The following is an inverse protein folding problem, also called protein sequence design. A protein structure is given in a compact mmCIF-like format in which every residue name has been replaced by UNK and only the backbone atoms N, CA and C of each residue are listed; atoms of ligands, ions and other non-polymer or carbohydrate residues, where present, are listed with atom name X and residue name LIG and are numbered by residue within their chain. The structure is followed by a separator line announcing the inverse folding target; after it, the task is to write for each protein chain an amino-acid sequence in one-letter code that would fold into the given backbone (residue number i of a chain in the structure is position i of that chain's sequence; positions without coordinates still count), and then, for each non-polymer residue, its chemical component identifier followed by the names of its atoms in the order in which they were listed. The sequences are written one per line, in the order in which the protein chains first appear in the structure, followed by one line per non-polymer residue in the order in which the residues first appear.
data_IF_043431742078
#
_entry.id   IF_043431742078
#
_cell.length_a   1.000
_cell.length_b   1.000
_cell.length_c   1.000
_cell.angle_alpha   90.00
_cell.angle_beta   90.00
_cell.angle_gamma   90.00
#
_symmetry.space_group_name_H-M   'P 1'
#
loop_
_entity.id
_entity.type
_entity.pdbx_description
1 polymer ?
#
# COMPACT_ATOMS: atom_id res chain seq x y z
N UNK A 1 15.95 2.97 -3.81
CA UNK A 1 15.89 2.05 -2.53
C UNK A 1 14.39 1.71 -2.37
N UNK A 2 13.93 0.31 -2.14
CA UNK A 2 13.10 -0.48 -2.21
C UNK A 2 12.60 -0.81 -0.90
N UNK A 3 11.66 -0.13 -0.32
CA UNK A 3 10.77 -0.55 1.03
C UNK A 3 9.73 -2.32 1.11
N UNK A 4 10.19 -2.74 1.89
CA UNK A 4 9.01 -4.28 2.19
C UNK A 4 8.38 -3.97 2.83
N UNK A 5 7.29 -3.91 2.33
CA UNK A 5 6.25 -3.59 2.83
C UNK A 5 4.95 -5.26 3.61
N UNK A 6 4.66 -4.79 4.53
CA UNK A 6 3.86 -6.16 5.16
C UNK A 6 2.50 -5.87 4.88
N UNK A 7 1.91 -6.73 4.29
CA UNK A 7 0.46 -6.69 4.28
C UNK A 7 -0.04 -7.32 5.44
N UNK A 8 -0.52 -6.87 6.25
CA UNK A 8 -1.04 -7.82 7.57
C UNK A 8 -2.56 -7.60 7.27
N UNK A 9 -2.83 -8.82 7.26
CA UNK A 9 -4.53 -9.21 6.89
C UNK A 9 -5.11 -10.40 7.65
N UNK A 10 -4.32 -10.86 9.15
CA UNK A 10 -5.42 -11.57 10.26
C UNK A 10 -6.26 -10.85 10.44
N UNK A 11 -7.46 -11.68 11.48
CA UNK A 11 -8.70 -11.53 11.84
C UNK A 11 -8.90 -11.19 13.07
N UNK A 12 -7.25 -11.37 13.64
CA UNK A 12 -7.48 -11.68 15.25
C UNK A 12 -6.41 -10.92 15.63
N UNK A 13 -6.40 -9.95 16.43
CA UNK A 13 -5.90 -9.07 17.09
C UNK A 13 -4.47 -9.87 17.65
N UNK A 14 -4.30 -11.12 18.16
CA UNK A 14 -3.89 -12.00 18.96
C UNK A 14 -2.53 -12.08 17.72
N UNK A 15 -3.03 -12.47 16.50
CA UNK A 15 -2.45 -12.93 15.38
C UNK A 15 -1.48 -12.16 14.59
N UNK A 16 -2.32 -10.76 14.24
CA UNK A 16 -2.17 -9.64 13.96
C UNK A 16 -0.45 -9.24 14.89
N UNK A 17 -0.46 -8.89 16.14
CA UNK A 17 0.50 -8.66 17.20
C UNK A 17 1.37 -9.89 17.05
N UNK A 18 1.05 -10.84 16.90
CA UNK A 18 2.70 -12.29 16.91
C UNK A 18 3.73 -11.57 15.23
N UNK A 19 2.12 -11.66 14.79
CA UNK A 19 2.92 -11.55 13.44
C UNK A 19 3.86 -10.48 12.84
N UNK A 20 3.55 -9.10 13.38
CA UNK A 20 3.99 -7.99 13.40
C UNK A 20 5.15 -8.14 13.77
N UNK A 21 5.17 -8.71 15.27
CA UNK A 21 6.33 -8.88 16.19
C UNK A 21 7.48 -9.07 15.37
N UNK A 22 6.95 -10.97 14.46
CA UNK A 22 8.22 -12.03 13.99
C UNK A 22 8.92 -11.19 13.19
N UNK A 23 8.10 -10.28 12.02
CA UNK A 23 8.22 -9.60 11.00
C UNK A 23 9.04 -8.41 10.84
N UNK A 24 9.24 -7.21 11.95
CA UNK A 24 9.15 -6.10 11.82
C UNK A 24 10.43 -5.51 12.01
N UNK A 25 11.50 -6.85 12.51
CA UNK A 25 13.25 -6.20 12.42
C UNK A 25 13.41 -6.88 10.81
N UNK A 26 12.70 -6.99 9.80
CA UNK A 26 12.87 -7.23 8.35
C UNK A 26 12.22 -6.66 7.40
N UNK A 27 11.24 -5.45 7.58
CA UNK A 27 10.18 -4.90 7.03
C UNK A 27 10.58 -3.29 7.65
N UNK A 28 9.54 -2.70 6.68
CA UNK A 28 9.87 -1.22 6.52
C UNK A 28 8.81 -0.29 6.98
N UNK A 29 7.43 -1.00 6.98
CA UNK A 29 6.19 -0.43 7.09
C UNK A 29 4.99 -1.86 7.24
N UNK A 30 3.82 -1.48 8.02
CA UNK A 30 2.80 -1.98 8.08
C UNK A 30 1.96 -1.27 7.06
N UNK A 31 1.14 -2.68 6.24
CA UNK A 31 -0.05 -1.97 5.66
C UNK A 31 -1.49 -2.75 5.75
N UNK A 32 -2.15 -1.97 6.65
CA UNK A 32 -3.29 -3.05 7.21
C UNK A 32 -4.64 -2.76 6.39
N UNK A 33 -5.38 -3.75 5.75
CA UNK A 33 -6.54 -3.57 5.02
C UNK A 33 -7.75 -4.12 6.06
N UNK A 34 -8.86 -3.99 5.14
CA UNK A 34 -10.03 -4.73 5.79
C UNK A 34 -10.57 -5.63 6.48
N UNK A 35 -10.20 -6.51 6.12
CA UNK A 35 -10.06 -8.03 6.88
C UNK A 35 -9.62 -7.54 8.84
N UNK A 36 -8.33 -7.20 8.66
CA UNK A 36 -8.41 -6.83 10.62
C UNK A 36 -9.13 -5.70 10.89
N UNK A 37 -9.24 -4.61 10.54
CA UNK A 37 -9.84 -3.23 10.78
C UNK A 37 -11.41 -3.45 10.57
N UNK A 38 -11.90 -4.50 9.95
CA UNK A 38 -13.21 -4.81 10.07
C UNK A 38 -13.43 -5.74 11.80
N UNK A 39 -12.46 -6.45 12.00
CA UNK A 39 -12.46 -7.61 13.28
C UNK A 39 -12.35 -6.99 14.76
N UNK A 40 -11.18 -5.96 15.05
CA UNK A 40 -10.58 -5.48 15.37
C UNK A 40 -10.95 -3.70 15.53
N UNK A 41 -11.34 -2.90 14.72
CA UNK A 41 -11.44 -1.67 14.50
C UNK A 41 -10.10 -1.03 14.61
N UNK A 42 -10.30 0.05 14.69
CA UNK A 42 -9.24 1.11 14.08
C UNK A 42 -8.04 1.02 15.08
N UNK A 43 -8.67 1.09 16.59
CA UNK A 43 -7.81 0.83 18.09
C UNK A 43 -6.44 -0.06 17.67
N UNK A 44 -6.71 -1.17 16.31
CA UNK A 44 -5.15 -1.79 16.17
C UNK A 44 -4.52 -1.28 16.20
N UNK A 45 -4.88 0.18 15.54
CA UNK A 45 -3.02 0.66 15.05
C UNK A 45 -2.39 1.51 16.07
N UNK A 46 -2.54 1.19 17.27
CA UNK A 46 -2.19 1.96 18.28
C UNK A 46 -1.17 0.97 18.90
N UNK A 47 -1.45 -0.40 18.86
CA UNK A 47 -0.93 -1.39 19.47
C UNK A 47 0.56 -1.53 18.12
N UNK A 48 0.09 -1.72 17.01
CA UNK A 48 1.05 -1.78 15.89
C UNK A 48 1.45 -0.30 15.86
N UNK A 49 1.55 0.69 16.20
CA UNK A 49 2.59 1.61 16.17
C UNK A 49 4.24 1.41 17.35
N UNK A 50 3.28 0.73 17.86
CA UNK A 50 4.35 0.55 19.26
C UNK A 50 5.73 -0.08 18.33
N UNK A 51 5.58 -0.87 17.36
CA UNK A 51 7.00 -1.72 16.57
C UNK A 51 7.51 -0.67 16.15
N UNK A 52 7.29 0.36 16.12
CA UNK A 52 7.76 2.15 15.21
C UNK A 52 8.24 2.03 14.12
N UNK A 53 7.01 1.25 13.16
CA UNK A 53 6.95 1.10 11.84
C UNK A 53 6.26 2.06 11.33
N UNK A 54 5.96 2.67 10.43
CA UNK A 54 4.86 3.56 9.47
C UNK A 54 3.95 2.59 9.51
N UNK A 55 2.50 3.03 9.81
CA UNK A 55 1.17 2.44 9.49
C UNK A 55 0.46 3.05 8.14
N UNK A 56 -0.14 2.20 6.79
CA UNK A 56 -0.36 2.30 5.93
C UNK A 56 -1.91 1.48 5.88
N UNK A 57 -2.68 2.99 5.67
CA UNK A 57 -4.37 2.02 5.40
C UNK A 57 -5.06 2.04 4.39
N UNK A 58 -4.81 0.24 4.18
CA UNK A 58 -5.39 0.31 2.66
C UNK A 58 -6.71 -0.10 2.56
N UNK A 59 -7.64 0.78 2.66
CA UNK A 59 -9.04 0.92 2.80
C UNK A 59 -9.52 1.40 1.44
N UNK A 60 -8.76 1.51 0.50
CA UNK A 60 -9.07 1.65 -1.26
C UNK A 60 -9.91 2.83 -1.10
N UNK A 61 -10.23 3.72 -0.07
CA UNK A 61 -11.01 4.94 0.02
C UNK A 61 -11.84 5.35 -1.34
N UNK A 62 -13.01 5.11 -1.82
CA UNK A 62 -13.73 5.07 -3.17
C UNK A 62 -15.01 5.95 -2.99
N UNK A 63 -14.82 7.20 -2.37
CA UNK A 63 -16.23 8.30 -2.07
C UNK A 63 -16.42 9.24 -2.54
N UNK A 64 -17.58 10.15 -2.46
CA UNK A 64 -17.27 11.54 -3.25
C UNK A 64 -16.40 12.50 -1.94
N UNK A 65 -16.08 13.25 -2.48
CA UNK A 65 -14.92 14.09 -1.84
C UNK A 65 -14.64 14.46 -0.11
N UNK A 66 -15.90 15.13 0.49
CA UNK A 66 -16.30 15.31 1.80
C UNK A 66 -16.14 13.87 2.57
N UNK A 67 -17.06 12.75 2.62
CA UNK A 67 -16.84 11.62 2.78
C UNK A 67 -15.23 11.16 2.60
N UNK A 68 -14.56 11.40 1.86
CA UNK A 68 -13.47 10.71 1.41
C UNK A 68 -12.33 11.41 2.75
N UNK A 69 -12.71 12.86 2.59
CA UNK A 69 -12.25 13.73 4.01
C UNK A 69 -12.55 13.19 5.75
N UNK A 70 -13.66 12.75 5.67
CA UNK A 70 -14.27 12.35 6.72
C UNK A 70 -13.03 11.11 7.25
N UNK A 71 -13.17 9.74 6.07
CA UNK A 71 -12.50 8.98 6.43
C UNK A 71 -11.06 8.77 6.49
N UNK A 72 -10.47 9.74 5.97
CA UNK A 72 -9.16 10.30 5.81
C UNK A 72 -8.35 10.68 7.25
N UNK A 73 -9.39 12.21 8.00
CA UNK A 73 -9.26 12.46 9.00
C UNK A 73 -9.42 11.25 10.25
N UNK A 74 -10.25 10.16 10.26
CA UNK A 74 -10.25 9.48 11.15
C UNK A 74 -9.10 8.28 11.25
N UNK A 75 -8.85 7.94 10.08
CA UNK A 75 -7.62 7.10 9.78
C UNK A 75 -6.42 7.48 10.16
N UNK A 76 -5.57 9.13 10.28
CA UNK A 76 -4.93 9.88 10.70
C UNK A 76 -5.11 9.61 11.90
N UNK A 77 -6.32 9.89 12.86
CA UNK A 77 -6.48 10.39 14.08
C UNK A 77 -6.26 9.02 14.94
N UNK A 78 -6.42 7.98 13.96
CA UNK A 78 -5.78 6.48 14.81
C UNK A 78 -4.84 6.29 15.07
N UNK A 79 -3.68 7.19 14.35
CA UNK A 79 -2.18 7.04 13.68
C UNK A 79 -1.75 6.19 12.85
N UNK A 80 -1.76 5.97 11.72
CA UNK A 80 -1.79 5.76 10.31
C UNK A 80 -0.85 7.04 10.18
N UNK A 81 0.25 6.60 9.42
CA UNK A 81 1.24 7.62 8.23
C UNK A 81 0.96 7.45 7.22
N UNK A 82 0.07 6.78 6.37
CA UNK A 82 -0.06 6.56 4.76
C UNK A 82 -1.96 6.43 4.96
N UNK A 83 -2.17 6.63 3.67
CA UNK A 83 -3.41 5.96 2.99
C UNK A 83 -3.96 5.51 1.27
N UNK A 84 -4.57 4.22 1.46
CA UNK A 84 -4.62 4.26 0.10
C UNK A 84 -6.33 4.42 -0.33
N UNK A 85 -6.59 5.39 -1.49
CA UNK A 85 -7.43 5.71 -2.35
C UNK A 85 -7.57 4.86 -3.35
N UNK A 86 -8.73 4.62 -4.37
CA UNK A 86 -8.71 5.00 -5.41
C UNK A 86 -9.05 6.10 -6.39
N UNK A 87 -8.71 6.27 -7.59
CA UNK A 87 -8.32 7.19 -8.54
C UNK A 87 -9.31 6.81 -9.59
N UNK A 88 -10.24 6.22 -9.67
CA UNK A 88 -11.76 6.04 -10.41
C UNK A 88 -12.80 6.86 -9.95
N UNK A 89 -12.65 7.31 -9.00
CA UNK A 89 -13.77 8.21 -8.53
C UNK A 89 -13.34 9.55 -9.00
N UNK A 90 -12.31 10.22 -9.28
CA UNK A 90 -12.26 11.69 -9.42
C UNK A 90 -11.07 12.08 -9.02
N UNK A 91 -10.79 13.28 -9.44
CA UNK A 91 -9.42 14.05 -9.23
C UNK A 91 -9.99 14.60 -7.58
N UNK A 92 -11.05 15.06 -7.58
CA UNK A 92 -11.65 15.89 -6.46
C UNK A 92 -12.19 14.94 -5.10
N UNK A 93 -12.18 13.89 -5.69
CA UNK A 93 -12.39 12.67 -4.68
C UNK A 93 -10.76 12.49 -3.81
N UNK A 94 -9.97 12.44 -4.93
CA UNK A 94 -8.29 12.01 -4.61
C UNK A 94 -8.01 13.09 -3.81
N UNK A 95 -8.40 14.91 -4.14
CA UNK A 95 -7.63 15.97 -4.09
C UNK A 95 -8.01 15.78 -1.67
N UNK A 96 -9.20 15.10 -2.11
CA UNK A 96 -10.08 14.99 -0.41
C UNK A 96 -8.90 14.65 0.38
N UNK A 97 -8.82 13.76 -0.34
CA UNK A 97 -7.27 12.43 0.76
C UNK A 97 -5.83 13.16 0.97
N UNK A 98 -5.81 13.30 -0.26
CA UNK A 98 -4.30 13.91 -0.51
C UNK A 98 -4.32 15.23 0.59
N UNK A 99 -5.40 16.02 1.07
CA UNK A 99 -5.46 17.45 1.32
C UNK A 99 -5.40 17.03 2.73
N UNK A 100 -5.91 16.42 3.33
CA UNK A 100 -5.94 15.40 4.93
C UNK A 100 -4.61 15.20 5.21
N UNK A 101 -4.42 13.97 4.37
CA UNK A 101 -3.37 13.49 4.41
C UNK A 101 -1.76 14.23 4.42
N UNK A 102 -1.40 15.53 3.57
CA UNK A 102 -0.42 16.18 3.89
C UNK A 102 -0.54 17.20 4.89
N UNK A 103 -2.07 17.54 5.61
CA UNK A 103 -1.93 18.12 6.84
C UNK A 103 -1.18 17.53 8.35
N UNK A 104 -1.67 16.46 8.38
CA UNK A 104 -1.65 15.50 9.18
C UNK A 104 0.23 14.96 9.03
N UNK A 105 0.84 15.64 7.92
CA UNK A 105 2.23 15.34 7.80
C UNK A 105 2.51 13.77 6.94
N UNK A 106 1.41 12.83 6.45
CA UNK A 106 1.52 11.79 5.97
C UNK A 106 1.33 11.47 4.24
N UNK A 107 0.87 10.64 4.15
CA UNK A 107 0.98 10.12 2.57
C UNK A 107 -0.32 9.69 2.19
N UNK A 108 -0.52 9.89 0.72
CA UNK A 108 -1.75 9.43 0.15
C UNK A 108 -1.43 8.93 -1.22
N UNK A 109 -1.49 7.40 -1.31
CA UNK A 109 -1.19 6.57 -2.34
C UNK A 109 -2.62 6.38 -3.48
N UNK A 110 -2.50 6.06 -4.39
CA UNK A 110 -3.68 6.00 -5.39
C UNK A 110 -3.50 4.52 -6.11
N UNK A 111 -4.63 4.34 -6.19
CA UNK A 111 -4.74 2.76 -6.98
C UNK A 111 -4.90 2.87 -8.07
N UNK A 112 -3.72 2.70 -9.31
CA UNK A 112 -3.57 3.17 -10.69
C UNK A 112 -4.48 2.10 -11.37
N UNK A 113 -3.86 0.42 -10.78
CA UNK A 113 -3.77 -0.74 -11.40
C UNK A 113 -3.93 -1.49 -10.44
N UNK A 114 -5.07 -2.52 -10.11
CA UNK A 114 -5.40 -3.56 -9.09
C UNK A 114 -4.64 -4.85 -10.37
N UNK A 115 -4.32 -5.63 -8.75
CA UNK A 115 -2.92 -6.70 -9.60
C UNK A 115 -3.88 -8.12 -9.14
N UNK A 116 -5.03 -8.31 -9.17
CA UNK A 116 -5.65 -9.53 -9.60
C UNK A 116 -6.38 -9.16 -11.11
N UNK A 117 -6.48 -10.61 -11.73
CA UNK A 117 -7.25 -10.96 -12.73
C UNK A 117 -8.32 -9.71 -13.94
N UNK A 118 -9.14 -9.27 -12.86
CA UNK A 118 -10.28 -8.54 -12.90
C UNK A 118 -10.12 -7.30 -13.13
N UNK A 119 -8.72 -6.62 -12.42
CA UNK A 119 -8.11 -5.37 -12.59
C UNK A 119 -7.91 -5.13 -13.66
N UNK A 120 -8.01 -5.92 -15.00
CA UNK A 120 -7.41 -5.56 -16.32
C UNK A 120 -8.79 -5.12 -16.84
N UNK A 121 -10.12 -5.81 -16.67
CA UNK A 121 -11.20 -4.96 -17.41
C UNK A 121 -11.63 -3.77 -17.04
N UNK A 122 -11.11 -2.91 -16.29
CA UNK A 122 -11.57 -1.60 -15.58
C UNK A 122 -10.58 -0.80 -15.75
N UNK A 123 -9.12 -1.18 -15.59
CA UNK A 123 -7.63 -0.25 -15.13
C UNK A 123 -6.74 -0.25 -16.72
N UNK A 124 -7.14 -1.13 -17.14
CA UNK A 124 -6.53 -1.04 -19.07
C UNK A 124 -7.16 -0.22 -19.80
N UNK A 125 -6.56 -0.37 -21.25
CA UNK A 125 -7.66 0.43 -21.91
C UNK A 125 -7.17 1.84 -21.99
N UNK A 126 -6.01 2.27 -20.76
CA UNK A 126 -5.59 3.76 -20.56
C UNK A 126 -6.32 4.33 -19.47
N UNK A 127 -7.17 3.71 -18.54
CA UNK A 127 -7.43 4.01 -17.31
C UNK A 127 -6.56 4.20 -16.40
N UNK A 128 -5.56 3.38 -16.13
CA UNK A 128 -4.68 3.26 -15.19
C UNK A 128 -3.73 5.03 -15.10
N UNK A 129 -3.12 5.07 -16.90
CA UNK A 129 -2.57 5.95 -17.59
C UNK A 129 -3.14 7.16 -17.03
N UNK A 130 -4.39 7.52 -16.98
CA UNK A 130 -5.18 8.47 -16.57
C UNK A 130 -4.86 8.95 -15.34
N UNK A 131 -5.48 8.10 -14.35
CA UNK A 131 -4.88 8.00 -13.40
C UNK A 131 -3.61 8.58 -12.36
N UNK A 132 -2.59 7.77 -13.33
CA UNK A 132 -1.27 8.37 -12.68
C UNK A 132 -1.16 9.49 -13.01
N UNK A 133 -1.09 10.05 -14.49
CA UNK A 133 -0.91 11.61 -14.82
C UNK A 133 -1.89 12.18 -13.48
N UNK A 134 -3.31 12.11 -13.29
CA UNK A 134 -4.32 12.77 -11.93
C UNK A 134 -3.54 12.57 -10.93
N UNK A 135 -2.55 11.45 -10.68
CA UNK A 135 -1.62 11.66 -9.26
C UNK A 135 -0.41 12.59 -9.31
N UNK A 136 -0.36 13.36 -10.46
CA UNK A 136 0.79 14.48 -10.89
C UNK A 136 0.06 15.61 -10.80
N UNK A 137 -1.25 15.86 -11.05
CA UNK A 137 -1.71 16.62 -10.60
C UNK A 137 -2.44 17.11 -9.34
N UNK A 138 -3.08 16.40 -8.56
CA UNK A 138 -3.66 16.58 -7.21
C UNK A 138 -2.39 16.19 -6.04
N UNK A 139 -0.87 16.18 -6.51
CA UNK A 139 0.15 16.22 -5.69
C UNK A 139 0.17 15.06 -4.72
N UNK A 140 -0.32 14.00 -4.92
CA UNK A 140 -0.69 12.72 -4.24
C UNK A 140 1.05 11.92 -4.09
N UNK A 141 1.09 11.29 -3.24
CA UNK A 141 2.88 10.96 -3.26
C UNK A 141 3.13 9.65 -3.87
N UNK A 142 2.24 9.17 -4.43
CA UNK A 142 2.87 7.53 -5.43
C UNK A 142 1.22 6.81 -5.73
N UNK A 143 0.98 5.87 -6.69
CA UNK A 143 0.29 4.77 -6.93
C UNK A 143 0.56 3.24 -6.21
N UNK A 144 -0.54 2.51 -6.35
CA UNK A 144 -0.56 1.56 -6.10
C UNK A 144 -0.25 0.61 -7.43
N UNK A 145 0.99 -0.03 -7.94
CA UNK A 145 0.50 -1.08 -9.11
C UNK A 145 1.32 -2.28 -9.34
N UNK A 146 0.79 -2.89 -10.19
CA UNK A 146 0.51 -4.53 -10.01
C UNK A 146 2.00 -5.09 -10.39
N UNK A 147 2.38 -5.90 -9.06
CA UNK A 147 4.11 -6.66 -9.92
C UNK A 147 3.43 -7.98 -10.80
N UNK A 148 2.27 -8.07 -10.47
CA UNK A 148 2.19 -9.41 -11.43
C UNK A 148 1.88 -9.05 -12.83
N UNK A 149 2.26 -7.84 -12.95
CA UNK A 149 2.10 -7.38 -14.62
C UNK A 149 3.53 -6.20 -14.55
N UNK A 150 4.70 -6.43 -14.79
CA UNK A 150 5.62 -5.94 -14.96
C UNK A 150 5.39 -4.51 -16.14
N UNK A 151 4.98 -5.01 -17.43
CA UNK A 151 5.08 -4.14 -18.66
C UNK A 151 3.97 -2.93 -17.64
N UNK A 152 3.04 -2.93 -17.05
CA UNK A 152 2.06 -2.33 -16.89
C UNK A 152 2.99 -1.24 -15.76
N UNK A 153 3.59 -1.79 -14.95
CA UNK A 153 4.29 -1.00 -13.81
C UNK A 153 4.95 0.00 -14.57
N UNK A 154 6.33 -1.00 -15.95
CA UNK A 154 6.77 0.53 -16.01
C UNK A 154 6.31 1.43 -16.61
N UNK A 155 5.37 1.19 -17.84
CA UNK A 155 4.91 2.41 -18.23
C UNK A 155 4.22 3.22 -17.51
N UNK A 156 3.70 3.17 -16.27
CA UNK A 156 3.01 4.13 -15.25
C UNK A 156 4.21 4.11 -14.49
N UNK A 157 5.43 3.84 -14.08
CA UNK A 157 7.03 4.75 -13.73
C UNK A 157 7.32 5.58 -14.81
N UNK A 158 6.95 5.31 -16.22
CA UNK A 158 7.34 6.42 -16.92
C UNK A 158 6.73 8.04 -16.65
N UNK A 159 5.27 7.25 -16.58
CA UNK A 159 4.37 8.68 -16.55
C UNK A 159 4.39 9.60 -15.51
N UNK A 160 4.35 8.59 -14.05
CA UNK A 160 4.69 9.70 -12.50
C UNK A 160 5.87 10.31 -12.47
N UNK A 161 7.23 9.77 -13.33
CA UNK A 161 8.47 9.77 -12.76
C UNK A 161 8.91 10.01 -11.23
N UNK A 162 9.62 10.54 -10.34
CA UNK A 162 9.90 10.01 -9.45
C UNK A 162 8.69 9.81 -8.12
N UNK A 163 7.82 9.80 -8.52
CA UNK A 163 6.43 9.67 -7.71
C UNK A 163 6.75 8.31 -6.58
N UNK A 164 6.02 7.79 -5.84
CA UNK A 164 6.68 5.81 -5.70
C UNK A 164 5.61 5.40 -6.10
N UNK A 165 6.33 4.39 -6.22
CA UNK A 165 4.90 2.97 -6.92
C UNK A 165 5.16 1.92 -5.72
N UNK A 166 4.14 1.54 -5.35
CA UNK A 166 3.83 -0.03 -4.15
C UNK A 166 3.36 -0.53 -4.82
N UNK A 167 3.90 -1.70 -4.95
CA UNK A 167 3.62 -2.65 -5.52
C UNK A 167 3.12 -4.47 -4.88
N UNK A 168 1.79 -4.29 -4.86
CA UNK A 168 1.50 -5.84 -4.38
C UNK A 168 1.38 -6.83 -5.41
N UNK A 169 1.14 -7.89 -4.76
CA UNK A 169 1.34 -9.05 -5.95
C UNK A 169 1.80 -9.97 -6.08
N UNK A 170 3.02 -9.66 -5.34
CA UNK A 170 4.49 -10.39 -5.36
C UNK A 170 4.64 -11.75 -4.28
N UNK A 171 5.01 -12.82 -4.80
CA UNK A 171 4.72 -14.47 -3.85
C UNK A 171 3.26 -14.80 -4.19
N UNK A 172 2.54 -14.63 -2.84
CA UNK A 172 1.09 -15.70 -3.44
C UNK A 172 0.57 -15.24 -4.16
N UNK A 173 0.55 -14.07 -5.15
CA UNK A 173 -0.24 -13.99 -6.73
C UNK A 173 0.65 -14.42 -7.56
N UNK A 174 2.15 -14.38 -7.38
CA UNK A 174 2.51 -14.59 -8.62
C UNK A 174 3.64 -13.96 -9.18
N UNK A 175 3.48 -12.50 -8.83
CA UNK A 175 4.35 -12.09 -8.94
C UNK A 175 6.02 -12.15 -8.87
N UNK A 176 6.65 -11.88 -9.95
CA UNK A 176 8.15 -12.23 -9.50
C UNK A 176 8.66 -10.97 -9.27
N UNK A 177 9.27 -10.27 -8.20
CA UNK A 177 9.84 -9.19 -7.91
C UNK A 177 11.06 -8.76 -8.57
N UNK A 178 11.89 -9.64 -8.97
CA UNK A 178 13.07 -9.17 -9.57
C UNK A 178 12.62 -8.12 -11.16
N UNK A 179 11.39 -8.76 -11.65
CA UNK A 179 10.73 -8.20 -13.19
C UNK A 179 10.52 -6.78 -12.73
N UNK A 180 10.44 -5.85 -11.26
CA UNK A 180 9.63 -5.06 -11.05
C UNK A 180 11.09 -4.37 -10.56
N UNK A 181 12.36 -4.67 -10.11
CA UNK A 181 13.12 -4.30 -9.59
C UNK A 181 13.66 -3.15 -10.18
N UNK A 182 13.91 -2.09 -9.43
CA UNK A 182 14.06 -0.61 -9.60
C UNK A 182 13.28 0.15 -10.72
N UNK A 183 12.13 -0.51 -10.52
CA UNK A 183 10.80 0.26 -11.11
C UNK A 183 9.67 0.85 -10.27
N UNK A 184 10.02 0.07 -8.86
CA UNK A 184 9.49 0.37 -7.57
C UNK A 184 9.85 0.69 -6.50
N UNK A 185 9.20 1.75 -5.53
CA UNK A 185 9.90 1.98 -3.98
C UNK A 185 9.38 1.27 -2.93
N UNK A 186 8.45 0.19 -3.08
CA UNK A 186 8.22 -0.97 -2.15
C UNK A 186 7.55 -1.86 -2.87
N UNK A 187 7.59 -2.77 -2.75
CA UNK A 187 7.19 -4.39 -2.79
C UNK A 187 6.28 -4.29 -1.65
N UNK A 188 4.78 -5.06 -1.69
CA UNK A 188 3.97 -5.07 -0.59
C UNK A 188 3.70 -6.92 -0.86
N UNK A 189 3.84 -7.43 0.35
CA UNK A 189 4.21 -8.77 0.67
C UNK A 189 3.06 -9.39 1.65
N UNK A 190 2.01 -10.00 1.67
CA UNK A 190 1.04 -10.03 2.33
C UNK A 190 1.22 -11.59 2.97
N UNK A 191 0.24 -12.69 2.72
CA UNK A 191 -0.18 -14.30 2.74
C UNK A 191 1.16 -14.88 2.67
N UNK A 192 2.13 -14.50 1.60
CA UNK A 192 3.64 -14.79 1.93
C UNK A 192 4.12 -15.14 2.86
N UNK A 193 4.16 -13.69 4.01
CA UNK A 193 4.66 -13.46 4.86
C UNK A 193 4.09 -13.89 6.34
N UNK A 194 2.94 -13.15 6.34
CA UNK A 194 1.37 -13.72 7.21
C UNK A 194 0.89 -14.90 7.80
N UNK A 195 0.62 -15.72 6.53
CA UNK A 195 0.63 -17.00 6.28
C UNK A 195 1.63 -18.35 6.36
N UNK A 196 2.74 -18.09 6.66
CA UNK A 196 3.94 -18.76 6.45
C UNK A 196 3.79 -19.59 8.36
N UNK A 197 4.39 -20.69 8.23
CA UNK A 197 4.54 -21.09 9.93
C UNK A 197 5.45 -20.22 10.23
N UNK A 198 6.69 -19.73 9.88
CA UNK A 198 7.44 -18.46 10.28
C UNK A 198 7.45 -17.55 9.70
N UNK A 199 6.97 -16.82 10.62
CA UNK A 199 6.97 -15.57 9.44
C UNK A 199 7.88 -14.54 9.52
N UNK A 200 9.01 -14.63 10.37
CA UNK A 200 10.22 -13.97 10.58
C UNK A 200 11.07 -14.73 9.50
N UNK A 201 11.38 -16.07 9.54
CA UNK A 201 12.39 -16.68 8.16
C UNK A 201 11.33 -16.09 6.67
N UNK A 202 10.44 -15.76 7.23
CA UNK A 202 10.15 -15.96 5.51
C UNK A 202 9.70 -14.31 4.95
N UNK A 203 9.63 -13.58 6.43
CA UNK A 203 10.04 -11.83 6.05
C UNK A 203 11.78 -11.83 5.85
N UNK A 204 12.46 -12.22 6.36
CA UNK A 204 14.02 -12.54 5.95
C UNK A 204 14.31 -12.55 5.07
N UNK A 205 13.89 -13.65 4.16
CA UNK A 205 13.57 -14.16 2.80
C UNK A 205 13.19 -13.15 1.99
N UNK A 206 12.68 -12.19 2.27
CA UNK A 206 11.93 -11.07 0.93
C UNK A 206 12.86 -9.35 1.41
N UNK A 207 14.05 -9.89 2.71
CA UNK A 207 14.18 -8.76 2.75
C UNK A 207 15.71 -8.23 2.29
N UNK A 208 16.06 -9.06 1.74
CA UNK A 208 16.67 -9.20 0.48
C UNK A 208 16.21 -8.23 -0.84
N UNK A 209 15.34 -7.82 -1.12
CA UNK A 209 15.01 -7.20 -1.86
C UNK A 209 14.72 -5.55 -1.38
N UNK A 210 15.04 -5.49 -0.23
CA UNK A 210 15.16 -3.78 0.27
C UNK A 210 16.52 -3.31 -0.24
N UNK A 211 16.66 -1.89 -0.76
CA UNK A 211 17.84 -1.41 -1.10
C UNK A 211 18.45 -1.50 -0.04
N UNK A 212 19.29 -1.34 0.06
CA UNK A 212 20.73 -0.85 0.85
C UNK A 212 20.78 0.33 1.32
N UNK A 213 19.91 0.43 2.56
CA UNK A 213 19.89 1.59 3.74
C UNK A 213 21.45 1.89 4.00
N UNK A 214 22.61 2.60 3.06
CA UNK A 214 23.55 2.98 3.10
C UNK A 214 24.04 4.04 3.93
#
# INVERSE_FOLDING_TARGET
MTDLILALDPTSRADALRIASAASPHIDAIKIGYPLILAEGLGIAKDLADFGLPLIADFKVADIPNTNQLITEQVFAAGFSGIICHGFTGSDSVEACVTVAHVQGGECYVVAEMSHPGGAEFFQGGTAERIARMVIDTGADGIIAPATRPERTRILREIIGKRKILSPGVGAQGGDPDAIAGMVDGIIVGRAIYGADDPAAAAAGYARLRGNRS
#
